data_IF_671329250137
#
_entry.id   IF_671329250137
#
_cell.length_a   1.000
_cell.length_b   1.000
_cell.length_c   1.000
_cell.angle_alpha   90.00
_cell.angle_beta   90.00
_cell.angle_gamma   90.00
#
_symmetry.space_group_name_H-M   'P 1'
#
loop_
_entity.id
_entity.type
_entity.pdbx_description
1 polymer ?
#
# COMPACT_ATOMS: atom_id res chain seq x y z
N UNK A 1 9.46 10.14 -26.43
CA UNK A 1 9.08 9.63 -25.06
C UNK A 1 7.36 9.43 -25.41
N UNK A 2 6.98 7.59 -25.14
CA UNK A 2 5.66 7.06 -26.00
C UNK A 2 4.88 7.05 -24.76
N UNK A 3 3.43 7.09 -24.96
CA UNK A 3 2.37 7.21 -23.96
C UNK A 3 1.53 5.94 -24.26
N UNK A 4 1.17 5.03 -23.14
CA UNK A 4 0.43 3.95 -23.43
C UNK A 4 -0.82 4.32 -22.30
N UNK A 5 -1.76 4.00 -22.79
CA UNK A 5 -2.99 4.24 -22.17
C UNK A 5 -3.97 3.25 -22.05
N UNK A 6 -3.48 2.06 -23.13
CA UNK A 6 -4.61 0.95 -23.47
C UNK A 6 -4.59 -0.14 -22.69
N UNK A 7 -5.34 -1.19 -21.70
CA UNK A 7 -4.99 -1.53 -20.66
C UNK A 7 -4.33 -2.82 -21.53
N UNK A 8 -4.65 -2.89 -22.08
CA UNK A 8 -4.20 -4.47 -23.19
C UNK A 8 -2.79 -4.33 -23.57
N UNK A 9 -2.27 -3.46 -24.29
CA UNK A 9 -1.21 -3.03 -24.79
C UNK A 9 -0.40 -3.21 -23.51
N UNK A 10 -0.79 -2.30 -22.72
CA UNK A 10 0.28 -1.79 -21.39
C UNK A 10 0.50 -3.59 -20.73
N UNK A 11 -0.51 -4.21 -20.32
CA UNK A 11 -0.03 -6.04 -20.21
C UNK A 11 0.60 -6.17 -20.79
N UNK A 12 0.72 -6.11 -22.55
CA UNK A 12 1.17 -7.27 -23.05
C UNK A 12 2.69 -6.84 -22.89
N UNK A 13 2.85 -5.51 -22.85
CA UNK A 13 4.27 -5.02 -22.51
C UNK A 13 4.72 -4.82 -21.46
N UNK A 14 3.84 -4.87 -20.34
CA UNK A 14 5.01 -5.40 -18.72
C UNK A 14 4.95 -6.75 -18.80
N UNK A 15 4.42 -7.73 -19.47
CA UNK A 15 4.13 -8.97 -19.73
C UNK A 15 5.34 -9.68 -19.98
N UNK A 16 6.06 -9.05 -21.38
CA UNK A 16 7.22 -9.19 -21.78
C UNK A 16 8.51 -8.70 -20.70
N UNK A 17 8.24 -7.88 -20.45
CA UNK A 17 9.47 -7.24 -19.45
C UNK A 17 9.75 -7.80 -18.06
N UNK A 18 8.75 -8.56 -17.09
CA UNK A 18 8.09 -9.01 -16.51
C UNK A 18 7.26 -10.67 -15.83
N UNK A 19 7.62 -11.31 -15.92
CA UNK A 19 6.71 -12.08 -15.70
C UNK A 19 6.49 -12.28 -14.16
N UNK A 20 7.03 -11.65 -12.97
CA UNK A 20 6.82 -11.70 -11.96
C UNK A 20 5.94 -10.53 -11.31
N UNK A 21 5.09 -10.70 -10.01
CA UNK A 21 3.60 -9.94 -9.61
C UNK A 21 4.72 -8.99 -9.18
N UNK A 22 4.21 -7.64 -9.51
CA UNK A 22 4.52 -6.06 -9.37
C UNK A 22 3.23 -5.38 -9.29
N UNK A 23 3.59 -4.11 -8.02
CA UNK A 23 3.14 -3.38 -7.25
C UNK A 23 2.59 -2.37 -8.46
N UNK A 24 1.91 -1.25 -8.67
CA UNK A 24 1.62 -0.68 -9.65
C UNK A 24 2.85 0.57 -9.34
N UNK A 25 3.40 0.96 -8.36
CA UNK A 25 4.34 1.94 -8.55
C UNK A 25 5.50 0.87 -8.74
N UNK A 26 6.05 -0.11 -8.65
CA UNK A 26 7.18 -0.82 -9.52
C UNK A 26 7.31 -0.50 -10.78
N UNK A 27 5.46 -1.19 -11.52
CA UNK A 27 5.30 -1.22 -12.89
C UNK A 27 5.39 0.54 -13.46
N UNK A 28 4.73 1.52 -12.66
CA UNK A 28 5.65 2.69 -13.15
C UNK A 28 6.75 3.30 -13.31
N UNK A 29 7.83 2.81 -12.43
CA UNK A 29 9.19 2.74 -12.36
C UNK A 29 9.97 2.46 -13.84
N UNK A 30 9.40 1.06 -14.07
CA UNK A 30 9.63 -0.23 -15.23
C UNK A 30 9.04 0.77 -16.69
N UNK A 31 8.26 1.64 -16.62
CA UNK A 31 7.76 2.02 -17.52
C UNK A 31 8.85 3.38 -17.66
N UNK A 32 8.97 3.82 -16.80
CA UNK A 32 9.82 5.08 -16.70
C UNK A 32 11.32 5.31 -17.51
N UNK A 33 11.31 3.65 -16.96
CA UNK A 33 13.17 3.36 -17.18
C UNK A 33 12.96 3.17 -19.06
N UNK A 34 11.99 2.88 -18.77
CA UNK A 34 11.79 2.58 -21.19
C UNK A 34 11.59 4.05 -21.34
N UNK A 35 11.57 5.46 -20.46
CA UNK A 35 10.84 6.28 -21.40
C UNK A 35 9.31 6.32 -21.96
N UNK A 36 8.68 5.73 -21.49
CA UNK A 36 7.16 5.08 -21.25
C UNK A 36 5.99 5.39 -20.03
N UNK A 37 5.29 6.50 -20.11
CA UNK A 37 4.17 6.64 -19.17
C UNK A 37 2.90 6.32 -20.04
N UNK A 38 2.22 6.02 -18.47
CA UNK A 38 0.87 5.80 -19.12
C UNK A 38 0.02 6.30 -17.80
N UNK A 39 -0.99 6.02 -17.97
CA UNK A 39 -2.18 6.75 -16.61
C UNK A 39 -2.41 5.56 -15.84
N UNK A 40 -2.52 6.26 -14.51
CA UNK A 40 -2.63 5.20 -12.81
C UNK A 40 -3.82 3.95 -13.53
N UNK A 41 -5.01 4.74 -13.93
CA UNK A 41 -5.96 3.70 -14.14
C UNK A 41 -5.95 2.82 -15.38
N UNK A 42 -4.97 3.24 -16.11
CA UNK A 42 -4.86 1.82 -17.31
C UNK A 42 -3.81 1.12 -16.64
N UNK A 43 -2.61 1.54 -15.48
CA UNK A 43 -1.76 0.63 -15.31
C UNK A 43 -2.13 -0.31 -14.16
N UNK A 44 -3.29 0.28 -13.47
CA UNK A 44 -3.71 -0.30 -12.81
C UNK A 44 -4.78 -1.92 -12.86
N UNK A 45 -5.56 -1.09 -13.87
CA UNK A 45 -6.32 -2.41 -15.34
C UNK A 45 -5.32 -3.45 -15.64
N UNK A 46 -4.25 -3.04 -16.23
CA UNK A 46 -3.87 -4.22 -16.98
C UNK A 46 -2.97 -4.93 -15.92
N UNK A 47 -2.34 -4.31 -14.64
CA UNK A 47 -2.22 -4.86 -13.18
C UNK A 47 -2.78 -6.41 -13.21
N UNK A 48 -4.38 -5.87 -12.73
CA UNK A 48 -6.05 -6.68 -12.32
C UNK A 48 -5.37 -7.65 -13.34
N UNK A 49 -5.57 -6.98 -14.99
CA UNK A 49 -5.71 -8.82 -15.88
C UNK A 49 -4.81 -9.42 -15.83
N UNK A 50 -2.96 -8.84 -15.22
CA UNK A 50 -1.58 -9.91 -15.22
C UNK A 50 -2.03 -10.76 -13.81
N UNK A 51 -2.77 -9.60 -12.41
CA UNK A 51 -3.10 -11.19 -11.97
C UNK A 51 -4.20 -12.11 -11.82
N UNK A 52 -3.86 -13.59 -12.23
CA UNK A 52 -4.64 -14.44 -11.72
C UNK A 52 -5.00 -14.33 -10.23
N UNK A 53 -6.49 -15.01 -10.14
CA UNK A 53 -7.27 -14.60 -9.04
C UNK A 53 -6.66 -14.40 -7.50
N UNK A 54 -5.94 -13.84 -7.22
CA UNK A 54 -5.28 -13.43 -6.15
C UNK A 54 -5.96 -12.05 -5.46
N UNK A 55 -6.92 -12.19 -4.92
CA UNK A 55 -7.39 -11.32 -3.55
C UNK A 55 -6.75 -9.73 -3.78
N UNK A 56 -7.68 -9.16 -4.31
CA UNK A 56 -7.42 -7.35 -4.18
C UNK A 56 -7.34 -6.89 -3.05
N UNK A 57 -6.27 -6.03 -3.04
CA UNK A 57 -5.47 -5.70 -1.90
C UNK A 57 -6.71 -5.06 -0.94
N UNK A 58 -7.45 -5.58 -0.14
CA UNK A 58 -8.25 -5.10 0.23
C UNK A 58 -7.58 -3.46 1.13
N UNK A 59 -8.58 -2.13 0.43
CA UNK A 59 -8.31 -1.35 0.58
C UNK A 59 -8.20 -1.14 2.15
N UNK A 60 -7.33 -1.11 2.89
CA UNK A 60 -6.80 -0.69 4.42
C UNK A 60 -7.99 0.74 4.37
N UNK A 61 -9.25 0.89 4.55
CA UNK A 61 -9.86 2.11 5.00
C UNK A 61 -9.14 2.39 6.25
N UNK A 62 -8.28 3.32 5.96
CA UNK A 62 -7.87 4.08 7.11
C UNK A 62 -8.77 4.03 8.21
N UNK A 63 -9.14 3.05 9.14
CA UNK A 63 -9.95 3.29 10.03
C UNK A 63 -9.01 3.98 11.12
N UNK A 64 -10.10 5.45 11.13
CA UNK A 64 -8.76 6.33 12.71
C UNK A 64 -9.23 4.96 13.36
N UNK A 65 -7.98 4.77 13.69
CA UNK A 65 -7.43 4.03 15.25
C UNK A 65 -8.12 5.58 16.18
N UNK A 66 -9.05 5.47 17.39
CA UNK A 66 -9.25 6.38 18.11
C UNK A 66 -7.40 6.35 19.14
N UNK A 67 -7.31 7.06 19.17
CA UNK A 67 -5.82 7.73 20.35
C UNK A 67 -5.96 6.84 21.42
N UNK A 68 -4.32 6.12 21.52
CA UNK A 68 -4.39 5.00 22.57
C UNK A 68 -4.45 5.93 23.85
N UNK A 69 -5.19 6.69 24.11
CA UNK A 69 -5.43 7.72 25.77
C UNK A 69 -6.33 7.61 25.96
N UNK A 70 -7.20 6.96 25.63
CA UNK A 70 -8.87 6.26 25.93
C UNK A 70 -8.84 5.10 26.46
N UNK A 71 -7.95 4.37 26.83
CA UNK A 71 -7.55 2.94 27.52
C UNK A 71 -8.09 3.23 28.77
N UNK A 72 -9.19 2.51 29.36
CA UNK A 72 -8.60 2.66 31.13
C UNK A 72 -7.90 1.97 31.33
N UNK A 73 -6.83 2.80 32.33
CA UNK A 73 -5.87 2.26 32.86
C UNK A 73 -6.37 1.19 33.99
N UNK A 74 -5.50 0.06 33.54
CA UNK A 74 -5.66 -1.10 34.45
C UNK A 74 -5.02 -0.69 35.80
N UNK A 75 -5.50 -1.47 36.46
CA UNK A 75 -5.60 -1.31 38.25
C UNK A 75 -3.96 -2.05 38.54
N UNK A 76 -3.09 -2.58 37.65
CA UNK A 76 -2.28 -2.50 37.58
C UNK A 76 -0.84 -1.12 37.34
N UNK A 77 -1.43 -0.58 36.30
CA UNK A 77 -0.98 0.79 36.08
C UNK A 77 -1.16 1.94 36.73
N UNK A 78 -1.99 2.08 37.72
CA UNK A 78 -2.57 3.08 38.37
C UNK A 78 -1.61 2.43 40.13
N UNK A 79 -1.41 1.59 39.88
CA UNK A 79 -0.23 0.85 41.60
C UNK A 79 1.32 1.38 41.00
N UNK A 80 1.52 2.03 39.77
CA UNK A 80 2.89 1.75 39.17
C UNK A 80 3.25 3.65 38.63
N UNK A 81 1.97 4.18 38.43
CA UNK A 81 2.04 5.67 38.85
C UNK A 81 1.77 6.32 40.34
N UNK A 82 1.34 5.53 41.15
CA UNK A 82 1.46 5.85 42.77
C UNK A 82 2.61 5.60 42.91
N UNK A 83 3.73 4.76 42.51
CA UNK A 83 4.93 4.59 42.89
C UNK A 83 5.48 5.46 42.45
N UNK A 84 5.44 5.99 40.99
CA UNK A 84 6.42 6.68 40.68
C UNK A 84 5.85 8.71 41.51
N UNK A 85 5.35 8.35 41.32
CA UNK A 85 4.24 10.16 42.17
C UNK A 85 5.43 10.30 43.37
N UNK A 86 5.18 9.05 44.01
CA UNK A 86 5.96 8.87 45.49
C UNK A 86 7.46 9.23 45.79
N UNK A 87 8.32 8.18 44.47
CA UNK A 87 9.72 8.55 44.07
C UNK A 87 9.79 10.23 44.14
N UNK A 88 8.95 11.23 43.02
CA UNK A 88 8.92 12.44 42.84
C UNK A 88 9.00 13.39 43.54
N UNK A 89 8.11 12.78 44.86
CA UNK A 89 8.06 14.14 45.64
C UNK A 89 8.85 14.24 47.00
#
# INVERSE_FOLDING_TARGET
MRRINDPLVLRDYLSRLSSEPMTPAQARLLLASRGVRAQQKALEAALRMMAAPAVAPVKTRRVRLKPLDDLPLTPEERAIMERLRRERA
#
